data_IF_863736099682
#
_entry.id   IF_863736099682
#
_cell.length_a   1.000
_cell.length_b   1.000
_cell.length_c   1.000
_cell.angle_alpha   90.00
_cell.angle_beta   90.00
_cell.angle_gamma   90.00
#
_symmetry.space_group_name_H-M   'P 1'
#
loop_
_entity.id
_entity.type
_entity.pdbx_description
1 polymer ?
#
# COMPACT_ATOMS: atom_id res chain seq x y z
N UNK A 1 36.20 -32.24 -63.12
CA UNK A 1 36.07 -33.65 -62.87
C UNK A 1 35.60 -34.11 -61.54
N UNK A 2 34.52 -34.50 -61.24
CA UNK A 2 33.00 -34.81 -61.59
C UNK A 2 32.12 -34.25 -60.77
N UNK A 3 31.29 -33.81 -60.63
CA UNK A 3 30.02 -33.88 -59.62
C UNK A 3 29.16 -34.76 -60.21
N UNK A 4 28.32 -35.42 -59.20
CA UNK A 4 27.33 -36.13 -59.32
C UNK A 4 27.26 -37.57 -58.31
N UNK A 5 25.65 -37.62 -57.32
CA UNK A 5 24.77 -37.42 -57.63
C UNK A 5 24.27 -38.37 -56.19
N UNK A 6 23.32 -38.17 -55.12
CA UNK A 6 22.39 -38.83 -54.74
C UNK A 6 21.72 -40.04 -54.84
N UNK A 7 21.01 -40.48 -54.49
CA UNK A 7 19.19 -41.24 -54.21
C UNK A 7 19.66 -42.13 -52.93
N UNK A 8 18.63 -41.32 -52.49
CA UNK A 8 17.62 -41.81 -51.11
C UNK A 8 17.01 -43.21 -51.83
N UNK A 9 17.07 -44.54 -50.35
CA UNK A 9 16.17 -45.23 -50.20
C UNK A 9 15.27 -44.98 -49.92
N UNK A 10 14.15 -44.98 -50.43
CA UNK A 10 12.35 -45.13 -50.13
C UNK A 10 12.54 -46.45 -50.16
N UNK A 11 11.72 -46.98 -48.74
CA UNK A 11 10.94 -48.13 -48.74
C UNK A 11 9.82 -48.04 -48.15
N UNK A 12 8.85 -48.59 -48.99
CA UNK A 12 7.24 -47.92 -49.06
C UNK A 12 6.38 -48.42 -48.07
N UNK A 13 5.46 -47.62 -47.37
CA UNK A 13 4.25 -47.53 -46.96
C UNK A 13 3.43 -48.75 -47.15
N UNK A 14 2.86 -49.12 -45.27
CA UNK A 14 1.34 -48.82 -45.51
C UNK A 14 1.19 -49.68 -43.85
N UNK A 15 0.13 -48.97 -43.48
CA UNK A 15 -0.52 -49.21 -42.07
C UNK A 15 -0.51 -48.46 -41.30
N UNK A 16 -1.31 -47.47 -40.01
CA UNK A 16 -2.23 -47.39 -40.17
C UNK A 16 -2.60 -46.78 -39.09
N UNK A 17 -3.21 -45.95 -39.19
CA UNK A 17 -3.72 -44.90 -38.14
C UNK A 17 -4.51 -45.24 -36.57
N UNK A 18 -4.79 -46.89 -36.36
CA UNK A 18 -5.27 -47.36 -35.61
C UNK A 18 -4.23 -47.53 -34.10
N UNK A 19 -3.32 -48.32 -34.68
CA UNK A 19 -2.19 -48.09 -33.45
C UNK A 19 -1.86 -47.30 -32.55
N UNK A 20 -1.76 -46.07 -32.98
CA UNK A 20 -1.77 -44.83 -32.29
C UNK A 20 -2.80 -44.22 -31.38
N UNK A 21 -3.97 -44.75 -32.18
CA UNK A 21 -5.61 -44.45 -31.21
C UNK A 21 -5.77 -45.16 -30.15
N UNK A 22 -4.94 -46.43 -30.13
CA UNK A 22 -5.13 -47.42 -29.63
C UNK A 22 -4.50 -47.19 -27.93
N UNK A 23 -2.88 -46.72 -28.21
CA UNK A 23 -1.99 -46.80 -27.21
C UNK A 23 -2.53 -45.05 -26.73
N UNK A 24 -3.07 -44.59 -27.17
CA UNK A 24 -3.72 -43.28 -26.30
C UNK A 24 -4.83 -43.55 -25.43
N UNK A 25 -6.00 -44.43 -26.01
CA UNK A 25 -6.86 -44.86 -25.41
C UNK A 25 -6.22 -45.73 -23.84
N UNK A 26 -5.20 -46.43 -23.93
CA UNK A 26 -4.69 -47.84 -22.88
C UNK A 26 -3.97 -47.12 -21.63
N UNK A 27 -3.26 -45.66 -22.50
CA UNK A 27 -2.76 -44.83 -21.40
C UNK A 27 -3.52 -43.54 -20.50
N UNK A 28 -4.52 -43.53 -21.25
CA UNK A 28 -5.75 -42.60 -20.87
C UNK A 28 -6.62 -43.87 -19.53
N UNK A 29 -6.83 -45.14 -19.75
CA UNK A 29 -7.87 -45.91 -19.11
C UNK A 29 -6.67 -46.52 -18.05
N UNK A 30 -5.67 -46.00 -17.89
CA UNK A 30 -4.63 -46.51 -17.21
C UNK A 30 -4.04 -45.23 -15.89
N UNK A 31 -4.61 -43.88 -16.68
CA UNK A 31 -4.42 -42.97 -15.94
C UNK A 31 -5.91 -42.67 -15.21
N UNK A 32 -7.14 -43.25 -15.20
CA UNK A 32 -8.80 -43.10 -14.87
C UNK A 32 -8.19 -44.26 -13.39
N UNK A 33 -7.54 -45.32 -13.98
CA UNK A 33 -8.00 -46.61 -12.70
C UNK A 33 -7.30 -46.54 -11.42
N UNK A 34 -6.54 -45.33 -10.83
CA UNK A 34 -5.86 -45.26 -10.06
C UNK A 34 -6.10 -44.52 -9.43
N UNK A 35 -7.46 -43.90 -9.17
CA UNK A 35 -8.64 -43.11 -7.69
C UNK A 35 -9.69 -43.99 -8.31
N UNK A 36 -10.30 -44.72 -7.27
CA UNK A 36 -9.50 -44.36 -5.19
C UNK A 36 -10.02 -45.70 -5.11
N UNK A 37 -10.01 -45.82 -3.08
CA UNK A 37 -11.14 -45.34 -2.61
C UNK A 37 -10.19 -45.16 -0.81
N UNK A 38 -11.03 -44.43 0.01
CA UNK A 38 -11.27 -44.31 0.94
C UNK A 38 -11.92 -43.28 2.00
N UNK A 39 -12.83 -42.83 2.24
CA UNK A 39 -13.30 -42.08 3.29
C UNK A 39 -12.49 -40.51 3.46
N UNK A 40 -13.77 -39.67 3.44
CA UNK A 40 -13.54 -38.75 4.23
C UNK A 40 -14.17 -37.22 3.38
N UNK A 41 -15.19 -36.84 3.47
CA UNK A 41 -16.11 -35.16 2.91
C UNK A 41 -15.26 -34.01 3.53
N UNK A 42 -14.34 -33.58 2.52
CA UNK A 42 -13.12 -32.61 2.72
C UNK A 42 -13.77 -32.18 1.24
N UNK A 43 -14.29 -30.81 0.85
CA UNK A 43 -14.29 -29.89 -0.06
C UNK A 43 -13.30 -30.24 -0.33
N UNK A 44 -12.45 -31.10 -1.79
CA UNK A 44 -11.49 -30.80 -2.35
C UNK A 44 -11.67 -29.68 -3.75
N UNK A 45 -11.72 -28.15 -2.74
CA UNK A 45 -11.43 -27.17 -3.70
C UNK A 45 -10.04 -27.88 -4.84
N UNK A 46 -10.17 -27.53 -6.41
CA UNK A 46 -9.40 -28.32 -7.28
C UNK A 46 -7.81 -27.20 -7.03
N UNK A 47 -6.90 -28.04 -6.95
CA UNK A 47 -5.52 -27.66 -6.56
C UNK A 47 -4.85 -27.17 -7.92
N UNK A 48 -5.54 -26.89 -8.86
CA UNK A 48 -5.17 -25.77 -9.87
C UNK A 48 -5.70 -24.38 -10.09
N UNK A 49 -6.93 -24.08 -9.13
CA UNK A 49 -7.57 -23.01 -8.76
C UNK A 49 -6.09 -22.36 -7.44
N UNK A 50 -5.74 -23.61 -6.75
CA UNK A 50 -4.48 -22.95 -5.55
C UNK A 50 -3.14 -22.58 -6.58
N UNK A 51 -2.69 -23.16 -7.68
CA UNK A 51 -1.51 -22.84 -8.38
C UNK A 51 -2.29 -21.79 -9.13
N UNK A 52 -3.25 -21.24 -9.87
CA UNK A 52 -3.71 -20.15 -10.44
C UNK A 52 -3.41 -18.87 -9.83
N UNK A 53 -4.14 -18.97 -8.37
CA UNK A 53 -4.02 -17.14 -8.00
C UNK A 53 -2.81 -17.07 -6.84
N UNK A 54 -1.99 -16.63 -8.12
CA UNK A 54 -0.72 -16.05 -7.86
C UNK A 54 -0.79 -14.75 -8.73
N UNK A 55 -0.59 -13.48 -8.29
CA UNK A 55 -1.39 -12.30 -9.48
C UNK A 55 0.22 -12.08 -9.89
N UNK A 56 0.54 -11.60 -10.72
CA UNK A 56 1.52 -11.15 -11.59
C UNK A 56 1.46 -9.67 -11.59
N UNK A 57 2.71 -9.01 -11.21
CA UNK A 57 3.01 -7.48 -10.73
C UNK A 57 3.02 -6.84 -12.22
N UNK A 58 2.65 -7.36 -13.36
CA UNK A 58 2.83 -6.87 -14.64
C UNK A 58 1.62 -6.67 -15.10
N UNK A 59 0.15 -7.71 -14.00
CA UNK A 59 -0.90 -7.52 -14.78
C UNK A 59 -1.44 -6.77 -15.03
N UNK A 60 -2.49 -5.97 -16.05
CA UNK A 60 -3.23 -4.86 -16.05
C UNK A 60 -3.92 -4.29 -14.92
N UNK A 61 -4.90 -5.20 -14.19
CA UNK A 61 -5.48 -5.35 -12.87
C UNK A 61 -4.92 -4.93 -12.18
N UNK A 62 -3.24 -5.69 -11.52
CA UNK A 62 -2.75 -5.07 -10.46
C UNK A 62 -2.46 -4.23 -10.70
N UNK A 63 -1.60 -3.47 -11.56
CA UNK A 63 -0.87 -1.89 -12.08
C UNK A 63 -2.16 -1.22 -11.71
N UNK A 64 -3.76 -1.81 -11.88
CA UNK A 64 -4.98 -0.39 -11.50
C UNK A 64 -4.82 -0.63 -10.25
N UNK A 65 -5.24 -2.01 -9.97
CA UNK A 65 -4.68 -1.41 -7.92
C UNK A 65 -3.73 -0.57 -7.36
N UNK A 66 -2.52 -1.33 -7.33
CA UNK A 66 -1.37 -0.82 -7.32
C UNK A 66 -0.92 0.37 -7.41
N UNK A 67 -1.83 1.50 -8.24
CA UNK A 67 -1.99 2.90 -8.73
C UNK A 67 -3.21 3.09 -7.55
N UNK A 68 -4.02 2.93 -7.38
CA UNK A 68 -5.16 3.33 -6.67
C UNK A 68 -4.62 2.99 -5.02
N UNK A 69 -3.94 2.03 -4.78
CA UNK A 69 -3.73 1.95 -3.17
C UNK A 69 -2.31 3.40 -3.11
N UNK A 70 -1.22 3.41 -4.69
CA UNK A 70 -0.80 4.42 -3.91
C UNK A 70 -1.30 5.71 -3.94
N UNK A 71 -2.48 5.84 -4.51
CA UNK A 71 -3.20 7.54 -4.24
C UNK A 71 -3.73 6.99 -2.89
N UNK A 72 -3.95 5.98 -2.36
CA UNK A 72 -4.60 6.39 -1.21
C UNK A 72 -3.85 6.25 -0.36
N UNK A 73 -2.29 5.90 -0.29
CA UNK A 73 -1.44 5.96 0.56
C UNK A 73 -0.79 7.64 0.98
N UNK A 74 -1.21 8.11 -0.40
CA UNK A 74 -0.70 9.87 -0.24
C UNK A 74 -1.73 9.87 0.25
N UNK A 75 -2.89 10.05 0.62
CA UNK A 75 -3.93 10.21 0.97
C UNK A 75 -3.83 10.11 2.65
N UNK A 76 -3.81 9.03 3.07
CA UNK A 76 -3.85 8.72 4.69
C UNK A 76 -2.67 9.15 5.12
N UNK A 77 -1.30 9.12 4.31
CA UNK A 77 -0.36 9.61 5.03
C UNK A 77 -0.34 11.34 5.44
N UNK A 78 -1.09 12.14 4.14
CA UNK A 78 -1.11 13.49 4.58
C UNK A 78 -2.37 13.39 5.84
N UNK A 79 -3.39 12.46 5.92
CA UNK A 79 -4.16 13.08 6.42
C UNK A 79 -4.06 12.28 8.04
N UNK A 80 -2.62 11.70 8.45
CA UNK A 80 -2.46 11.30 9.78
C UNK A 80 -2.20 12.17 10.60
N UNK A 81 -1.77 13.10 9.98
CA UNK A 81 -0.81 14.31 11.14
C UNK A 81 -2.04 15.36 11.05
N UNK A 82 -2.83 15.72 9.99
CA UNK A 82 -4.26 16.44 10.64
C UNK A 82 -4.86 16.09 11.50
N UNK A 83 -5.25 14.78 11.54
CA UNK A 83 -6.18 13.74 12.03
C UNK A 83 -5.24 13.62 13.64
N UNK A 84 -4.40 13.42 14.13
CA UNK A 84 -3.98 13.29 14.88
C UNK A 84 -3.87 14.62 15.74
N UNK A 85 -3.37 16.14 15.09
CA UNK A 85 -3.45 17.34 15.82
C UNK A 85 -4.86 17.56 15.90
N UNK A 86 -5.74 17.93 14.95
CA UNK A 86 -7.24 18.27 14.73
C UNK A 86 -8.33 17.32 15.42
N UNK A 87 -8.48 16.47 15.50
CA UNK A 87 -9.38 15.95 16.22
C UNK A 87 -8.89 15.00 17.52
N UNK A 88 -9.54 15.00 18.95
CA UNK A 88 -8.85 14.24 20.01
C UNK A 88 -9.47 12.78 19.83
N UNK A 89 -9.42 12.27 19.06
CA UNK A 89 -10.54 11.12 18.49
C UNK A 89 -11.48 11.72 17.23
N UNK A 90 -11.50 10.38 16.73
CA UNK A 90 -12.27 10.90 15.30
C UNK A 90 -13.82 11.17 15.52
N UNK A 91 -14.44 12.11 15.13
CA UNK A 91 -16.09 12.41 15.29
C UNK A 91 -16.36 11.21 14.62
N UNK A 92 -18.32 11.21 15.33
CA UNK A 92 -18.74 10.14 14.62
C UNK A 92 -18.75 9.62 13.56
N UNK A 93 -18.83 10.97 13.02
CA UNK A 93 -19.22 11.66 11.31
C UNK A 93 -17.99 10.81 10.21
N UNK A 94 -17.04 10.98 11.04
CA UNK A 94 -15.84 10.30 10.67
C UNK A 94 -15.87 8.83 10.46
N UNK A 95 -16.22 7.87 11.13
CA UNK A 95 -16.32 7.08 11.65
C UNK A 95 -16.15 6.05 10.38
N UNK A 96 -16.37 6.48 8.86
CA UNK A 96 -16.58 6.09 7.77
C UNK A 96 -15.74 5.62 7.30
N UNK A 97 -14.20 6.82 7.67
CA UNK A 97 -13.37 6.56 7.35
C UNK A 97 -12.39 5.85 7.83
N UNK A 98 -12.80 4.84 8.80
CA UNK A 98 -12.48 4.02 9.07
C UNK A 98 -12.97 2.90 8.57
N UNK A 99 -13.70 2.88 7.44
CA UNK A 99 -13.85 1.77 6.48
C UNK A 99 -12.84 1.52 5.39
N UNK A 100 -12.22 3.10 5.60
CA UNK A 100 -10.83 2.48 4.59
C UNK A 100 -10.07 2.17 4.89
N UNK A 101 -9.89 1.42 6.02
CA UNK A 101 -8.51 0.57 6.91
C UNK A 101 -9.10 -0.62 6.18
N UNK A 102 -10.20 -1.24 5.91
CA UNK A 102 -10.29 -2.24 5.17
C UNK A 102 -9.83 -2.25 3.87
N UNK A 103 -9.76 -1.56 2.49
CA UNK A 103 -9.10 -1.54 1.79
C UNK A 103 -7.64 -2.07 1.61
N UNK A 104 -6.59 -1.21 3.01
CA UNK A 104 -5.29 -1.42 3.17
C UNK A 104 -5.27 -2.45 3.89
N UNK A 105 -6.53 -3.46 4.83
CA UNK A 105 -6.31 -4.52 4.73
C UNK A 105 -6.32 -6.00 3.80
N UNK A 106 -7.25 -5.52 2.54
CA UNK A 106 -7.52 -6.08 1.57
C UNK A 106 -5.66 -6.02 0.72
N UNK A 107 -5.30 -4.97 0.42
CA UNK A 107 -3.95 -4.86 -0.14
C UNK A 107 -2.88 -5.65 1.03
N UNK A 108 -3.21 -5.92 2.19
CA UNK A 108 -2.50 -6.43 2.70
C UNK A 108 -2.56 -8.20 2.18
N UNK A 109 -3.42 -8.52 1.93
CA UNK A 109 -3.95 -9.69 1.43
C UNK A 109 -4.16 -10.28 -0.32
N UNK A 110 -3.80 -8.99 -0.77
CA UNK A 110 -3.19 -9.30 -1.85
C UNK A 110 -1.57 -9.28 -1.90
N UNK A 111 -1.11 -8.82 -1.12
CA UNK A 111 0.55 -9.07 -1.01
C UNK A 111 0.92 -10.58 -0.77
N UNK A 112 0.26 -11.17 -0.04
CA UNK A 112 0.46 -12.51 -0.39
C UNK A 112 0.18 -13.38 -1.28
N UNK A 113 -0.31 -13.26 -1.89
CA UNK A 113 -0.54 -13.80 -3.45
C UNK A 113 0.13 -13.15 -4.70
N UNK A 114 0.71 -12.07 -4.52
CA UNK A 114 2.00 -11.00 -5.04
C UNK A 114 3.41 -11.75 -5.70
N UNK A 115 3.24 -12.37 -6.76
CA UNK A 115 4.69 -12.65 -7.25
C UNK A 115 6.10 -11.92 -7.03
N UNK A 116 6.92 -12.64 -6.86
CA UNK A 116 7.89 -11.16 -6.76
C UNK A 116 9.28 -11.26 -7.56
N UNK A 117 10.38 -10.72 -8.10
CA UNK A 117 11.51 -11.19 -8.79
C UNK A 117 12.76 -11.41 -7.45
N UNK A 118 13.20 -12.13 -7.87
CA UNK A 118 14.38 -12.78 -7.23
C UNK A 118 15.42 -12.25 -7.14
N UNK A 119 16.60 -11.37 -6.28
CA UNK A 119 17.46 -10.32 -6.35
C UNK A 119 18.53 -11.45 -6.92
N UNK A 120 18.29 -12.85 -6.65
CA UNK A 120 20.19 -13.03 -7.43
C UNK A 120 19.84 -13.94 -8.56
N UNK A 121 18.27 -14.56 -8.91
CA UNK A 121 18.46 -15.69 -10.19
C UNK A 121 17.77 -14.62 -10.89
N UNK A 122 17.39 -13.36 -10.98
CA UNK A 122 15.85 -12.22 -11.52
C UNK A 122 15.21 -13.32 -12.59
N UNK A 123 14.86 -14.54 -11.46
CA UNK A 123 13.24 -15.22 -11.88
C UNK A 123 12.19 -14.47 -11.18
N UNK A 124 10.96 -14.50 -11.73
CA UNK A 124 10.45 -14.36 -10.99
C UNK A 124 9.39 -16.32 -10.73
N UNK A 125 9.59 -15.74 -8.84
CA UNK A 125 9.13 -16.74 -8.16
C UNK A 125 7.59 -16.76 -7.97
N UNK A 126 6.84 -17.97 -8.35
CA UNK A 126 5.63 -18.32 -7.93
C UNK A 126 5.09 -19.35 -6.69
N UNK A 127 5.98 -19.51 -5.77
CA UNK A 127 5.94 -20.56 -5.02
C UNK A 127 4.97 -19.79 -3.57
N UNK A 128 3.78 -19.77 -3.55
CA UNK A 128 3.13 -19.30 -2.49
C UNK A 128 3.57 -18.93 -1.32
N UNK A 129 4.40 -19.95 -0.74
CA UNK A 129 4.97 -20.31 0.80
C UNK A 129 5.91 -19.46 0.51
N UNK A 130 7.29 -19.66 -0.51
CA UNK A 130 8.00 -18.48 -0.25
C UNK A 130 7.99 -16.76 -0.54
N UNK A 131 6.83 -16.34 -1.13
CA UNK A 131 6.35 -15.56 -0.65
C UNK A 131 5.56 -14.93 0.50
N UNK A 132 4.67 -15.58 0.98
CA UNK A 132 4.44 -15.26 2.05
C UNK A 132 5.19 -15.44 3.48
N UNK A 133 6.56 -16.42 3.54
CA UNK A 133 7.48 -16.17 4.06
C UNK A 133 8.29 -15.47 4.16
N UNK A 134 8.44 -14.83 3.32
CA UNK A 134 9.14 -13.11 2.92
C UNK A 134 8.69 -11.97 3.27
N UNK A 135 6.92 -12.28 2.55
CA UNK A 135 6.50 -10.64 3.34
C UNK A 135 6.14 -10.77 4.74
N UNK A 136 6.00 -12.09 5.76
CA UNK A 136 5.99 -12.34 7.17
C UNK A 136 6.90 -11.32 8.00
N UNK A 137 8.37 -12.17 7.36
CA UNK A 137 9.70 -11.47 7.84
C UNK A 137 9.98 -10.13 7.27
N UNK A 138 9.37 -9.49 6.60
CA UNK A 138 9.51 -8.38 6.28
C UNK A 138 8.31 -6.85 6.49
N UNK A 139 7.58 -7.10 6.10
CA UNK A 139 6.77 -5.92 5.69
C UNK A 139 5.48 -5.93 6.66
N UNK A 140 5.00 -6.93 6.57
CA UNK A 140 3.66 -7.59 7.67
C UNK A 140 3.36 -7.17 8.69
N UNK A 141 4.21 -6.76 9.60
CA UNK A 141 3.69 -6.55 10.69
C UNK A 141 3.49 -5.20 10.76
N UNK A 142 4.16 -4.22 10.09
CA UNK A 142 3.98 -3.02 10.11
C UNK A 142 3.22 -2.41 8.93
N UNK A 143 2.17 -3.39 7.81
CA UNK A 143 1.41 -2.92 7.32
C UNK A 143 0.16 -3.46 8.14
N UNK A 144 0.18 -4.64 9.32
CA UNK A 144 -1.13 -5.14 10.07
C UNK A 144 -1.33 -3.61 10.98
N UNK A 145 -0.06 -3.45 11.60
CA UNK A 145 -0.35 -2.51 12.70
C UNK A 145 -0.73 -0.95 11.98
N UNK A 146 -0.67 -1.30 11.29
CA UNK A 146 -0.84 0.32 9.68
C UNK A 146 -2.31 0.54 9.64
N UNK A 147 -2.73 -1.09 9.50
CA UNK A 147 -4.27 -0.68 9.48
C UNK A 147 -5.13 -0.65 10.57
N UNK A 148 -5.09 -0.86 11.84
CA UNK A 148 -5.50 -0.91 13.44
C UNK A 148 -6.39 0.62 12.83
N UNK A 149 -7.47 0.32 13.27
CA UNK A 149 -8.08 1.52 13.61
C UNK A 149 -8.17 2.02 15.37
N UNK A 150 -6.88 2.59 15.32
CA UNK A 150 -6.25 3.50 16.32
C UNK A 150 -6.75 4.27 17.58
N UNK A 151 -7.72 5.00 16.33
CA UNK A 151 -8.79 6.49 17.03
C UNK A 151 -9.96 5.58 17.69
N UNK A 152 -10.47 4.55 17.03
CA UNK A 152 -11.79 4.04 17.51
C UNK A 152 -11.04 3.27 18.93
N UNK A 153 -10.03 2.35 19.17
CA UNK A 153 -9.41 1.49 20.02
C UNK A 153 -8.84 2.92 20.94
N UNK A 154 -8.75 3.77 21.04
CA UNK A 154 -8.41 5.43 21.78
C UNK A 154 -9.66 5.84 22.46
N UNK A 155 -10.58 6.05 21.69
CA UNK A 155 -12.22 6.27 22.45
C UNK A 155 -12.34 5.13 23.69
N UNK A 156 -12.37 3.68 23.27
CA UNK A 156 -12.87 2.44 23.92
C UNK A 156 -11.60 2.31 25.16
N UNK A 157 -10.35 2.68 24.80
CA UNK A 157 -9.55 2.31 26.52
C UNK A 157 -9.42 3.12 26.78
N UNK A 158 -10.29 4.41 27.06
CA UNK A 158 -10.29 5.31 27.94
C UNK A 158 -9.23 6.29 27.78
N UNK A 159 -9.20 6.50 26.32
CA UNK A 159 -8.41 7.76 26.23
C UNK A 159 -6.91 7.87 26.49
N UNK A 160 -6.23 7.03 26.15
CA UNK A 160 -4.88 6.57 26.55
C UNK A 160 -3.88 6.87 25.60
N UNK A 161 -3.08 8.20 25.76
CA UNK A 161 -2.42 8.79 25.38
C UNK A 161 -1.39 7.84 24.21
N UNK A 162 -1.08 6.50 24.88
CA UNK A 162 0.17 5.91 24.33
C UNK A 162 -0.78 5.40 22.70
N UNK A 163 -2.49 4.69 22.92
CA UNK A 163 -2.78 4.34 21.86
C UNK A 163 -2.38 5.20 20.68
N UNK A 164 -2.57 6.71 20.46
CA UNK A 164 -2.96 7.88 20.00
C UNK A 164 -1.72 7.91 19.15
N UNK A 165 -0.62 7.50 19.99
CA UNK A 165 0.69 7.50 19.28
C UNK A 165 0.83 6.29 18.29
N UNK A 166 -0.20 5.31 18.06
CA UNK A 166 -0.03 4.51 17.57
C UNK A 166 -0.45 4.54 16.08
N UNK A 167 -1.19 5.46 16.04
CA UNK A 167 -1.81 6.59 14.79
C UNK A 167 -0.75 6.52 13.46
N UNK A 168 0.20 7.34 13.84
CA UNK A 168 1.72 7.32 13.75
C UNK A 168 2.36 6.42 13.13
N UNK A 169 2.20 5.06 13.37
CA UNK A 169 2.52 3.81 12.68
C UNK A 169 1.98 3.55 10.94
N UNK A 170 0.57 5.03 10.80
CA UNK A 170 0.05 4.77 9.51
C UNK A 170 1.17 5.66 8.36
N UNK A 171 2.32 6.30 8.73
CA UNK A 171 3.21 6.91 8.24
C UNK A 171 4.20 6.01 7.49
N UNK A 172 4.41 4.36 7.64
CA UNK A 172 5.22 4.11 7.36
C UNK A 172 4.38 3.68 5.66
N UNK A 173 3.17 3.84 5.68
CA UNK A 173 2.84 3.77 4.28
C UNK A 173 3.55 4.76 2.91
N UNK A 174 3.74 6.26 3.52
CA UNK A 174 4.70 6.94 3.01
C UNK A 174 5.97 6.42 2.34
N UNK A 175 6.49 4.89 2.47
CA UNK A 175 7.23 4.30 1.80
C UNK A 175 7.25 4.02 0.35
N UNK A 176 5.38 4.09 0.17
CA UNK A 176 5.27 3.96 -1.82
C UNK A 176 5.71 5.31 -1.79
N UNK A 177 5.31 6.25 -1.68
CA UNK A 177 5.77 7.11 -2.02
C UNK A 177 7.09 7.52 -2.73
N UNK A 178 8.00 6.87 -1.43
CA UNK A 178 9.68 6.61 -1.35
C UNK A 178 9.68 5.99 -2.91
N UNK A 179 9.43 4.79 -2.80
CA UNK A 179 9.18 3.58 -4.07
C UNK A 179 9.24 4.11 -5.21
N UNK A 180 7.64 5.24 -5.71
CA UNK A 180 7.61 5.78 -6.82
C UNK A 180 8.49 6.50 -7.05
N UNK A 181 9.23 7.72 -6.12
CA UNK A 181 9.93 8.23 -6.53
C UNK A 181 11.52 7.98 -7.24
N UNK A 182 11.84 6.81 -6.38
CA UNK A 182 12.69 5.89 -6.75
C UNK A 182 12.59 5.30 -8.22
N UNK A 183 11.18 4.80 -8.74
CA UNK A 183 11.37 4.12 -9.88
C UNK A 183 11.19 5.30 -10.74
N UNK A 184 10.66 6.89 -10.26
CA UNK A 184 10.80 7.85 -11.80
C UNK A 184 12.34 8.27 -11.87
N UNK A 185 12.68 8.16 -10.94
CA UNK A 185 14.38 8.40 -11.18
C UNK A 185 15.07 7.92 -12.07
N UNK A 186 14.83 6.53 -12.08
CA UNK A 186 15.25 5.28 -12.94
C UNK A 186 14.60 5.42 -14.38
N UNK A 187 13.71 6.39 -14.87
CA UNK A 187 13.05 6.13 -15.91
C UNK A 187 13.83 7.00 -16.87
N UNK A 188 14.64 6.75 -17.90
CA UNK A 188 15.31 7.42 -18.79
C UNK A 188 14.54 8.18 -19.63
N UNK A 189 13.24 8.07 -19.39
CA UNK A 189 12.37 9.09 -20.32
C UNK A 189 11.96 10.19 -19.66
N UNK A 190 12.22 10.50 -18.23
CA UNK A 190 11.86 11.57 -17.88
C UNK A 190 13.23 12.65 -17.29
N UNK A 191 13.09 13.73 -17.31
CA UNK A 191 14.11 14.31 -16.72
C UNK A 191 14.30 14.15 -15.02
N UNK A 192 15.86 13.66 -15.13
CA UNK A 192 16.61 13.55 -13.19
C UNK A 192 16.09 14.72 -12.39
N UNK A 193 16.26 16.01 -13.31
CA UNK A 193 16.76 17.16 -12.61
C UNK A 193 15.13 17.63 -12.14
N UNK A 194 13.79 17.67 -12.89
CA UNK A 194 12.72 18.09 -12.82
C UNK A 194 12.14 16.87 -11.58
N UNK A 195 12.46 15.48 -12.10
CA UNK A 195 12.05 14.91 -10.37
C UNK A 195 12.53 14.77 -9.38
N UNK A 196 13.89 15.51 -9.13
CA UNK A 196 14.67 15.62 -8.01
C UNK A 196 13.99 17.19 -7.29
N UNK A 197 13.63 18.17 -8.13
CA UNK A 197 13.07 19.37 -7.87
C UNK A 197 11.05 18.79 -7.38
N UNK A 198 10.42 17.95 -8.33
CA UNK A 198 9.25 17.74 -7.81
C UNK A 198 9.22 17.03 -6.37
N UNK A 199 10.55 15.88 -6.07
CA UNK A 199 10.26 15.41 -5.06
C UNK A 199 11.15 16.45 -3.76
N UNK A 200 11.91 17.17 -3.90
CA UNK A 200 12.01 18.45 -3.11
C UNK A 200 10.91 18.93 -2.24
N UNK A 201 9.98 19.59 -3.43
CA UNK A 201 8.64 20.56 -3.22
C UNK A 201 7.72 19.42 -2.52
N UNK A 202 7.51 18.07 -2.50
CA UNK A 202 6.81 17.71 -2.33
C UNK A 202 7.13 17.05 -0.63
N UNK A 203 8.33 17.23 -0.67
CA UNK A 203 8.95 16.85 1.20
C UNK A 203 8.90 18.12 1.79
N UNK A 204 8.86 19.29 1.28
CA UNK A 204 9.46 20.15 1.85
C UNK A 204 7.41 20.82 1.92
N UNK A 205 7.02 20.49 1.09
CA UNK A 205 5.11 20.65 1.53
C UNK A 205 4.77 19.81 2.43
N UNK A 206 5.32 18.92 2.38
CA UNK A 206 4.67 17.58 3.43
C UNK A 206 5.44 18.43 5.22
N UNK A 207 6.68 18.44 5.25
CA UNK A 207 7.30 19.12 6.73
C UNK A 207 6.87 20.50 6.65
N UNK A 208 6.32 21.45 6.15
CA UNK A 208 5.41 22.42 6.51
C UNK A 208 4.09 22.14 7.04
N UNK A 209 3.35 21.23 6.44
CA UNK A 209 1.60 20.76 6.67
C UNK A 209 2.29 20.35 8.06
N UNK A 210 2.84 19.17 8.15
CA UNK A 210 3.30 18.38 9.31
C UNK A 210 3.49 19.15 10.53
N UNK A 211 4.67 20.37 10.53
CA UNK A 211 4.76 21.16 10.94
C UNK A 211 3.86 21.91 11.91
N UNK A 212 2.93 22.57 10.86
CA UNK A 212 1.55 22.87 10.82
C UNK A 212 0.68 22.52 12.13
N UNK A 213 0.41 21.52 11.63
CA UNK A 213 -0.18 20.56 13.02
C UNK A 213 0.41 20.02 14.33
N UNK A 214 1.50 20.11 13.79
CA UNK A 214 2.25 20.13 15.58
C UNK A 214 2.19 21.50 16.49
N UNK A 215 2.14 22.36 15.48
CA UNK A 215 2.10 23.86 16.39
C UNK A 215 0.89 24.15 16.89
N UNK A 216 -0.12 23.33 16.02
CA UNK A 216 -1.39 23.62 16.11
C UNK A 216 -1.86 22.48 17.98
N UNK A 217 -1.09 21.54 17.48
CA UNK A 217 -1.61 20.39 18.69
C UNK A 217 -0.91 20.47 20.05
N UNK A 218 0.40 21.32 19.85
CA UNK A 218 0.90 21.79 21.23
C UNK A 218 0.09 22.88 21.83
N UNK A 219 -0.20 24.10 20.44
CA UNK A 219 -1.57 25.26 21.06
C UNK A 219 -2.54 24.33 22.09
N UNK A 220 -3.05 23.14 21.52
CA UNK A 220 -4.07 22.44 22.31
C UNK A 220 -4.33 21.90 23.42
N UNK A 221 -2.07 21.57 23.72
CA UNK A 221 -1.88 20.30 25.00
C UNK A 221 -2.57 21.27 26.18
N UNK A 222 -2.11 22.74 26.08
CA UNK A 222 -2.54 23.79 27.63
C UNK A 222 -3.80 23.94 28.07
N UNK A 223 -3.99 23.70 28.92
CA UNK A 223 -5.36 23.85 29.96
C UNK A 223 -6.60 25.09 29.72
N UNK A 224 -7.48 24.98 29.32
CA UNK A 224 -8.54 26.33 28.94
C UNK A 224 -8.15 27.56 29.26
N UNK A 225 -7.68 27.25 30.52
CA UNK A 225 -7.03 29.08 31.14
C UNK A 225 -5.97 29.62 30.72
N UNK A 226 -5.01 28.49 30.28
CA UNK A 226 -3.72 29.42 29.67
C UNK A 226 -3.69 29.35 28.10
N UNK A 227 -4.81 29.27 27.09
CA UNK A 227 -5.30 29.29 26.12
C UNK A 227 -4.62 30.86 25.37
N UNK A 228 -5.06 31.86 26.00
CA UNK A 228 -4.61 33.01 25.69
C UNK A 228 -3.32 33.28 25.62
N UNK A 229 -2.46 32.62 26.20
CA UNK A 229 -0.86 32.66 26.48
C UNK A 229 -0.34 31.59 25.27
N UNK A 230 -1.08 31.39 24.36
CA UNK A 230 -0.52 30.09 23.12
C UNK A 230 -0.40 31.08 21.86
N UNK A 231 0.69 30.65 21.13
CA UNK A 231 0.87 31.17 19.83
C UNK A 231 -0.05 31.88 18.86
N UNK A 232 -1.13 31.26 18.61
CA UNK A 232 -2.73 30.98 18.79
C UNK A 232 -3.47 32.16 19.23
N UNK A 233 -4.03 31.46 20.24
CA UNK A 233 -4.46 32.52 21.24
C UNK A 233 -4.32 34.02 21.75
N UNK A 234 -3.37 34.20 21.67
CA UNK A 234 -2.55 35.62 21.45
C UNK A 234 -2.88 36.50 20.27
N UNK A 235 -3.20 35.82 19.51
CA UNK A 235 -3.30 36.45 17.91
C UNK A 235 -4.20 37.22 18.08
N UNK A 236 -4.43 38.53 17.64
CA UNK A 236 -5.12 39.06 17.12
C UNK A 236 -5.10 39.35 15.80
N UNK A 237 -6.26 39.20 14.57
CA UNK A 237 -6.12 39.50 13.46
C UNK A 237 -7.02 40.11 12.93
N UNK A 238 -7.23 41.41 12.63
CA UNK A 238 -8.31 42.18 12.85
C UNK A 238 -8.94 42.33 14.16
N UNK A 239 -10.23 42.48 13.83
CA UNK A 239 -11.68 42.31 14.89
C UNK A 239 -11.20 41.04 15.81
N UNK A 240 -10.72 40.08 14.55
CA UNK A 240 -10.93 38.65 15.39
C UNK A 240 -10.00 38.41 16.14
N UNK A 241 -10.29 38.29 17.70
CA UNK A 241 -9.31 37.88 18.98
C UNK A 241 -9.60 35.92 19.06
N UNK A 242 -8.29 35.56 18.67
CA UNK A 242 -8.56 33.70 18.81
C UNK A 242 -8.74 33.54 20.19
N UNK A 243 -9.06 34.14 21.12
CA UNK A 243 -8.68 33.58 22.70
C UNK A 243 -9.69 32.48 22.51
N UNK A 244 -10.71 32.04 21.64
CA UNK A 244 -11.58 30.89 22.05
C UNK A 244 -11.34 30.17 20.56
N UNK A 245 -10.13 29.99 20.18
CA UNK A 245 -9.44 29.50 19.07
C UNK A 245 -10.30 28.18 18.53
N UNK A 246 -10.83 27.29 19.82
CA UNK A 246 -11.32 26.03 19.60
C UNK A 246 -12.97 25.81 18.78
N UNK A 247 -13.44 27.22 18.55
CA UNK A 247 -15.24 27.12 18.08
C UNK A 247 -14.82 27.99 16.95
N UNK A 248 -13.60 28.54 16.45
CA UNK A 248 -13.42 28.93 15.28
C UNK A 248 -13.44 27.85 14.30
N UNK A 249 -14.07 27.83 13.17
CA UNK A 249 -14.01 27.08 12.08
C UNK A 249 -12.38 26.24 11.80
N UNK A 250 -12.66 24.65 11.40
CA UNK A 250 -11.33 24.33 11.36
C UNK A 250 -10.82 24.12 10.12
N UNK A 251 -11.39 24.86 9.19
CA UNK A 251 -10.36 25.56 8.02
C UNK A 251 -9.24 26.78 8.23
N UNK A 252 -9.92 27.59 9.03
CA UNK A 252 -8.99 28.63 9.92
C UNK A 252 -8.31 28.49 10.16
N UNK A 253 -8.19 27.36 11.39
CA UNK A 253 -7.67 27.19 12.60
C UNK A 253 -6.07 26.47 11.33
N UNK A 254 -7.04 25.51 11.20
CA UNK A 254 -5.57 24.88 9.51
C UNK A 254 -4.73 26.10 9.11
N UNK A 255 -5.53 26.77 8.08
CA UNK A 255 -4.91 27.88 7.29
C UNK A 255 -3.77 28.94 8.32
N UNK A 256 -4.12 29.02 9.66
CA UNK A 256 -3.45 30.14 10.47
C UNK A 256 -2.37 29.18 10.80
N UNK A 257 -2.78 28.07 11.29
CA UNK A 257 -1.38 27.12 11.53
C UNK A 257 -0.55 26.90 10.58
N UNK A 258 -0.77 26.89 9.57
CA UNK A 258 -0.10 26.61 7.82
C UNK A 258 0.56 28.03 7.46
N UNK A 259 0.38 29.25 7.58
CA UNK A 259 0.66 30.39 7.47
C UNK A 259 1.80 30.51 8.61
N UNK A 260 1.84 30.35 9.79
CA UNK A 260 3.16 30.11 10.83
C UNK A 260 3.48 29.01 10.54
N UNK A 261 3.59 28.36 10.17
CA UNK A 261 4.79 26.78 9.86
C UNK A 261 5.39 27.49 8.31
N UNK A 262 4.86 27.90 7.44
CA UNK A 262 5.18 28.34 6.01
C UNK A 262 6.33 29.66 6.83
N UNK A 263 5.31 30.24 7.23
CA UNK A 263 6.76 31.62 7.92
C UNK A 263 7.80 31.49 8.06
N UNK A 264 8.08 30.64 9.30
CA UNK A 264 8.37 29.78 9.77
C UNK A 264 9.68 29.36 8.89
N UNK A 265 9.29 28.77 8.44
CA UNK A 265 10.32 28.04 7.33
C UNK A 265 11.17 28.55 6.12
N UNK A 266 10.25 29.38 5.62
CA UNK A 266 10.83 30.75 4.96
C UNK A 266 11.83 31.64 5.54
N UNK A 267 11.89 31.81 6.99
CA UNK A 267 12.77 32.52 7.73
C UNK A 267 11.81 33.83 7.30
N UNK A 268 10.90 34.39 7.01
CA UNK A 268 10.11 35.60 6.73
C UNK A 268 10.09 36.53 8.19
N UNK A 269 10.99 37.18 8.42
CA UNK A 269 10.84 38.09 9.58
C UNK A 269 9.61 39.43 9.51
#
# INVERSE_FOLDING_TARGET
MAEEYELNEIDDTLHGSVGSRLSLFARELKSRRSSSWHGGTALRLPKDLYESLVIHPNGRWYRIWANMMFLWSIYSTFFTPFEFSFFRGLPDQLLDLECVQLVFLADVAVHFFLAYRDPHTYRMVHDKRRIALRYIKGSFALDVLGCFPWDAIYKVTGRVEAVRWLVWVRLYRGRKVMAFFKRVEKDIRVSYLLTRIVKLITVELYCTHTAACGFYYLATTLPPAREGGTWIGSLSLGDARYINFREIDLLTRYVTSLYLAIAMATSTR
#
